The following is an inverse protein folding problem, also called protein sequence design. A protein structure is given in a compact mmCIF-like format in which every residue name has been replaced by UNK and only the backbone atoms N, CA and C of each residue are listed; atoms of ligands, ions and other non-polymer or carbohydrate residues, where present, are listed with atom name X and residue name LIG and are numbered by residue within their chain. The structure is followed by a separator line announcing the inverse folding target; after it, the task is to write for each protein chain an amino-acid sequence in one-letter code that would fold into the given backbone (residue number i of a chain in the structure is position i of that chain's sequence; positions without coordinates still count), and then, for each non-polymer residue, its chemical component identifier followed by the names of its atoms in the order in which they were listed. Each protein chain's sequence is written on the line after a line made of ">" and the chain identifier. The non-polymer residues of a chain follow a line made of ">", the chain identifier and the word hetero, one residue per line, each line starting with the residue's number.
data_IF_842821408456
#
_entry.id   IF_842821408456
#
_cell.length_a   1.000
_cell.length_b   1.000
_cell.length_c   1.000
_cell.angle_alpha   90.00
_cell.angle_beta   90.00
_cell.angle_gamma   90.00
#
_symmetry.space_group_name_H-M   'P 1'
#
loop_
_entity.id
_entity.type
_entity.pdbx_description
1 polymer ?
#
# COMPACT_ATOMS: atom_id res chain seq x y z
N UNK A 1 -10.33 2.53 -11.70
CA UNK A 1 -10.29 1.42 -12.83
C UNK A 1 -9.19 0.80 -12.58
N UNK A 2 -8.55 -0.92 -13.26
CA UNK A 2 -7.90 -1.47 -13.39
C UNK A 2 -7.91 -1.33 -15.42
N UNK A 3 -6.62 -1.05 -15.40
CA UNK A 3 -6.60 -0.07 -16.98
C UNK A 3 -5.62 -1.33 -17.66
N UNK A 4 -5.67 -1.87 -18.77
CA UNK A 4 -5.00 -2.34 -19.89
C UNK A 4 -4.89 -1.50 -21.08
N UNK A 5 -3.38 -1.27 -21.39
CA UNK A 5 -3.04 -0.59 -22.18
C UNK A 5 -2.10 -1.32 -23.47
N UNK A 6 -2.14 -1.05 -24.73
CA UNK A 6 -1.28 -1.80 -25.36
C UNK A 6 -1.14 -0.69 -26.39
N UNK A 7 -0.22 -0.57 -27.04
CA UNK A 7 0.94 -0.47 -28.29
C UNK A 7 0.64 -1.49 -29.02
N UNK A 8 0.03 -1.07 -30.59
CA UNK A 8 0.01 -2.08 -31.51
C UNK A 8 0.77 -2.36 -32.65
N UNK A 9 0.86 -0.71 -33.21
CA UNK A 9 2.57 -0.53 -33.99
C UNK A 9 3.38 -0.04 -33.58
N UNK A 10 3.71 -0.05 -32.29
CA UNK A 10 5.18 0.65 -31.84
C UNK A 10 5.73 1.81 -31.76
N UNK A 11 4.80 3.00 -31.88
CA UNK A 11 4.79 3.95 -32.17
C UNK A 11 5.32 4.60 -30.73
N UNK A 12 5.37 4.09 -29.65
CA UNK A 12 4.94 4.66 -28.45
C UNK A 12 4.05 5.31 -27.84
N UNK A 13 2.31 4.62 -28.42
CA UNK A 13 1.65 5.72 -27.99
C UNK A 13 0.52 4.39 -27.81
N UNK A 14 0.14 4.25 -26.95
CA UNK A 14 -1.39 3.33 -26.67
C UNK A 14 -2.35 3.41 -27.47
N UNK A 15 -3.04 2.39 -28.36
CA UNK A 15 -3.80 2.45 -29.17
C UNK A 15 -4.71 1.74 -29.13
N UNK A 16 -4.30 1.04 -27.70
CA UNK A 16 -6.02 -0.02 -27.45
C UNK A 16 -5.66 0.03 -26.29
N UNK A 17 -6.76 0.42 -25.36
CA UNK A 17 -7.47 0.72 -23.87
C UNK A 17 -8.65 -0.19 -23.63
N UNK A 18 -8.35 -0.79 -22.71
CA UNK A 18 -9.91 -2.06 -21.98
C UNK A 18 -10.29 -1.23 -20.35
N UNK A 19 -10.74 -1.56 -19.90
CA UNK A 19 -11.01 -1.96 -18.20
C UNK A 19 -10.71 -3.28 -18.11
N UNK A 20 -10.24 -3.40 -17.23
CA UNK A 20 -10.07 -4.71 -16.75
C UNK A 20 -10.99 -5.69 -15.35
N UNK A 21 -10.51 -4.75 -14.68
CA UNK A 21 -11.77 -4.25 -13.45
C UNK A 21 -11.73 -3.06 -12.54
N UNK A 22 -13.33 -3.29 -12.37
CA UNK A 22 -14.07 -1.86 -12.00
C UNK A 22 -14.71 -1.99 -10.74
N UNK A 23 -14.36 -0.94 -9.63
CA UNK A 23 -15.44 -0.67 -8.76
C UNK A 23 -14.18 -0.50 -7.92
N UNK A 24 -13.31 0.05 -7.61
CA UNK A 24 -12.80 0.26 -7.13
C UNK A 24 -13.26 1.90 -5.32
N UNK A 25 -13.40 1.51 -4.68
CA UNK A 25 -14.13 2.40 -3.23
C UNK A 25 -15.36 2.74 -4.30
N UNK A 26 -15.96 2.34 -4.81
CA UNK A 26 -16.83 2.02 -5.22
C UNK A 26 -18.36 2.19 -4.05
N UNK A 27 -18.32 1.68 -3.13
CA UNK A 27 -19.10 1.32 -2.03
C UNK A 27 -19.29 2.62 -0.94
N UNK A 28 -18.07 3.47 -1.59
CA UNK A 28 -17.39 4.83 -0.24
C UNK A 28 -18.97 5.98 -0.60
N UNK A 29 -19.45 6.04 0.25
CA UNK A 29 -20.02 7.24 -0.24
C UNK A 29 -19.38 9.04 -0.06
N UNK A 30 -17.87 8.63 0.80
CA UNK A 30 -16.87 9.73 0.08
C UNK A 30 -15.73 8.56 -0.02
N UNK A 31 -14.82 8.95 -1.39
CA UNK A 31 -13.54 8.63 -1.40
C UNK A 31 -12.77 9.09 -0.70
N UNK A 32 -11.44 8.67 -0.25
CA UNK A 32 -10.52 9.15 0.56
C UNK A 32 -9.33 8.77 -0.29
N UNK A 33 -9.16 10.06 -1.05
CA UNK A 33 -8.26 10.15 -2.14
C UNK A 33 -6.69 9.89 -2.26
N UNK A 34 -6.48 9.80 -0.86
CA UNK A 34 -5.03 9.57 -0.08
C UNK A 34 -4.97 7.86 0.13
N UNK A 35 -6.25 7.11 -0.88
CA UNK A 35 -5.83 6.03 0.03
C UNK A 35 -7.02 4.92 -1.52
N UNK A 36 -6.27 5.43 -2.47
CA UNK A 36 -6.79 4.42 -3.59
C UNK A 36 -5.67 3.62 -4.01
N UNK A 37 -6.41 2.66 -4.87
CA UNK A 37 -5.44 1.29 -5.53
C UNK A 37 -3.95 1.85 -5.97
N UNK A 38 -3.07 0.62 -5.52
CA UNK A 38 -1.36 1.49 -5.78
C UNK A 38 -0.98 0.19 -6.25
N UNK A 39 0.69 0.23 -6.08
CA UNK A 39 1.63 -0.62 -6.04
C UNK A 39 1.30 -2.24 -7.17
N UNK A 40 1.41 -1.88 -8.08
CA UNK A 40 0.64 -3.13 -8.96
C UNK A 40 2.67 -3.62 -9.35
N UNK A 41 2.20 -4.81 -8.92
CA UNK A 41 3.78 -5.87 -8.66
C UNK A 41 3.29 -7.05 -8.98
N UNK A 42 4.61 -7.30 -9.80
CA UNK A 42 4.58 -9.22 -10.54
C UNK A 42 4.76 -9.53 -8.84
N UNK A 43 4.09 -10.45 -8.77
CA UNK A 43 4.66 -12.02 -7.43
C UNK A 43 5.20 -12.88 -8.10
N UNK A 44 6.26 -13.77 -7.65
CA UNK A 44 6.53 -15.16 -7.96
C UNK A 44 6.19 -16.32 -8.24
N UNK A 45 4.70 -16.07 -7.76
CA UNK A 45 3.75 -17.02 -8.78
C UNK A 45 2.94 -16.24 -9.71
N UNK A 46 3.68 -15.66 -10.61
CA UNK A 46 3.16 -15.00 -11.90
C UNK A 46 1.98 -14.07 -11.85
N UNK A 47 1.28 -13.60 -10.90
CA UNK A 47 0.50 -12.78 -10.38
C UNK A 47 1.06 -11.53 -10.56
N UNK A 48 -0.18 -10.56 -10.71
CA UNK A 48 -0.04 -9.34 -10.61
C UNK A 48 -0.63 -8.63 -8.99
N UNK A 49 0.04 -8.05 -8.16
CA UNK A 49 -0.20 -7.81 -6.78
C UNK A 49 -0.90 -6.51 -6.99
N UNK A 50 -1.50 -6.14 -6.06
CA UNK A 50 -1.76 -4.95 -5.63
C UNK A 50 -2.67 -4.38 -3.95
N UNK A 51 -2.52 -3.35 -4.06
CA UNK A 51 -2.79 -2.46 -2.34
C UNK A 51 -4.09 -2.09 -2.70
N UNK A 52 -5.30 -2.48 -1.90
CA UNK A 52 -6.25 -1.16 -1.94
C UNK A 52 -6.50 -0.22 -0.87
N UNK A 53 -5.27 -0.42 0.40
CA UNK A 53 -5.49 1.01 1.31
C UNK A 53 -6.76 0.26 1.81
N UNK A 54 -7.07 1.61 2.46
CA UNK A 54 -8.60 1.53 3.39
C UNK A 54 -10.08 1.83 2.38
N UNK A 55 -9.90 2.13 0.94
CA UNK A 55 -11.17 2.53 0.12
C UNK A 55 -11.92 1.05 -0.02
N UNK A 56 -11.34 -0.08 0.01
CA UNK A 56 -12.09 -0.98 -0.42
C UNK A 56 -11.68 -1.02 -1.70
N UNK A 57 -12.85 -2.34 -2.03
CA UNK A 57 -13.23 -2.68 -3.31
C UNK A 57 -14.47 -3.45 -3.26
N UNK A 58 -15.20 -3.22 -4.48
CA UNK A 58 -16.30 -4.42 -4.75
C UNK A 58 -15.95 -4.75 -6.12
N UNK A 59 -15.40 -5.33 -6.79
CA UNK A 59 -14.58 -5.42 -8.01
C UNK A 59 -15.69 -6.40 -8.89
N UNK A 60 -15.81 -5.96 -9.97
CA UNK A 60 -16.70 -6.66 -11.69
C UNK A 60 -15.32 -6.65 -12.75
N UNK A 61 -15.77 -7.38 -13.08
CA UNK A 61 -15.37 -6.79 -14.81
C UNK A 61 -16.68 -6.79 -15.66
N UNK A 62 -15.94 -5.61 -16.53
CA UNK A 62 -17.44 -4.86 -17.11
C UNK A 62 -16.78 -6.08 -18.57
N UNK A 63 -16.28 -6.50 -18.80
CA UNK A 63 -16.36 -7.76 -20.25
C UNK A 63 -16.87 -9.15 -20.37
N UNK A 64 -16.77 -9.26 -18.95
CA UNK A 64 -17.47 -10.97 -18.43
C UNK A 64 -18.47 -10.40 -17.16
N UNK A 65 -19.94 -11.08 -17.80
CA UNK A 65 -21.23 -10.45 -17.14
C UNK A 65 -20.96 -12.13 -15.50
N UNK A 66 -20.66 -13.13 -16.25
CA UNK A 66 -20.28 -14.12 -15.18
C UNK A 66 -19.44 -14.07 -14.25
N UNK A 67 -18.53 -12.95 -13.80
CA UNK A 67 -17.32 -12.61 -12.92
C UNK A 67 -18.35 -12.52 -11.54
N UNK A 68 -18.10 -13.20 -10.35
CA UNK A 68 -18.82 -13.29 -9.07
C UNK A 68 -18.18 -12.01 -8.46
N UNK A 69 -18.77 -10.96 -8.21
CA UNK A 69 -17.96 -9.57 -7.98
C UNK A 69 -17.35 -10.18 -6.58
N UNK A 70 -16.06 -9.30 -6.58
CA UNK A 70 -15.20 -9.70 -5.32
C UNK A 70 -15.30 -8.25 -4.84
N UNK A 71 -15.02 -8.63 -3.11
CA UNK A 71 -15.21 -7.65 -1.76
C UNK A 71 -13.86 -7.52 -1.56
N UNK A 72 -13.10 -6.45 -1.44
CA UNK A 72 -11.91 -6.45 -0.66
C UNK A 72 -11.79 -5.52 0.15
N UNK A 73 -12.61 -5.59 1.71
CA UNK A 73 -12.49 -4.56 2.54
C UNK A 73 -10.99 -5.06 3.06
N UNK A 74 -10.69 -3.90 3.84
CA UNK A 74 -9.00 -4.01 4.29
C UNK A 74 -8.09 -5.18 3.78
N UNK A 75 -7.92 -5.23 2.33
CA UNK A 75 -7.66 -6.72 1.87
C UNK A 75 -6.72 -6.17 0.61
N UNK A 76 -5.31 -6.72 0.19
CA UNK A 76 -4.95 -6.35 -1.20
C UNK A 76 -5.44 -7.80 -2.46
N UNK A 77 -5.27 -7.28 -3.19
CA UNK A 77 -5.59 -8.24 -4.34
C UNK A 77 -4.55 -8.72 -5.36
N UNK A 78 -4.67 -9.83 -5.77
CA UNK A 78 -3.96 -10.45 -7.15
C UNK A 78 -4.82 -10.89 -8.31
N UNK A 79 -4.32 -11.10 -9.39
CA UNK A 79 -4.94 -11.57 -10.25
C UNK A 79 -3.70 -11.96 -11.47
N UNK A 80 -4.11 -13.17 -12.16
CA UNK A 80 -3.67 -14.17 -13.37
C UNK A 80 -3.77 -12.91 -14.84
N UNK A 81 -2.72 -12.13 -15.31
CA UNK A 81 -2.71 -10.95 -15.94
C UNK A 81 -2.97 -11.69 -17.64
N UNK A 82 -3.45 -13.47 -17.46
CA UNK A 82 -4.08 -13.89 -18.85
C UNK A 82 -5.24 -14.17 -18.68
N UNK A 83 -5.43 -15.18 -17.52
CA UNK A 83 -6.85 -15.67 -17.17
C UNK A 83 -7.95 -14.73 -16.38
N UNK A 84 -7.47 -14.12 -16.20
CA UNK A 84 -7.76 -12.57 -15.75
C UNK A 84 -8.57 -13.34 -14.15
N UNK A 85 -8.13 -13.86 -13.50
CA UNK A 85 -8.83 -14.25 -12.20
C UNK A 85 -8.42 -13.95 -11.18
N UNK A 86 -9.27 -12.96 -10.27
CA UNK A 86 -8.87 -12.23 -9.48
C UNK A 86 -8.78 -12.56 -7.83
N UNK A 87 -8.10 -12.81 -6.70
CA UNK A 87 -8.50 -12.84 -5.79
C UNK A 87 -7.95 -11.90 -4.84
N UNK A 88 -8.42 -12.40 -3.19
CA UNK A 88 -8.21 -11.67 -2.04
C UNK A 88 -6.89 -11.97 -1.61
N UNK A 89 -6.16 -11.07 -1.31
CA UNK A 89 -4.88 -11.53 -0.43
C UNK A 89 -5.21 -10.56 0.51
N UNK A 90 -4.06 -11.16 1.86
CA UNK A 90 -3.59 -10.56 2.74
C UNK A 90 -3.04 -8.87 2.84
N UNK A 91 -3.18 -8.21 3.93
CA UNK A 91 -2.77 -7.00 3.19
C UNK A 91 -3.92 -5.56 3.76
N UNK A 92 -4.01 -4.93 2.46
CA UNK A 92 -4.81 -3.38 3.27
C UNK A 92 -3.77 -2.45 3.26
N UNK A 93 -2.35 -2.35 3.06
CA UNK A 93 -1.57 -1.75 2.78
C UNK A 93 -1.79 -0.23 1.92
N UNK A 94 -1.60 0.56 2.79
CA UNK A 94 -2.22 2.00 2.35
C UNK A 94 -1.28 2.51 0.91
N UNK A 95 -0.01 2.80 1.09
CA UNK A 95 0.96 3.29 -0.14
C UNK A 95 2.55 2.46 -0.06
N UNK A 96 2.20 1.29 -1.02
CA UNK A 96 3.39 1.13 -1.13
C UNK A 96 3.22 -0.69 -1.36
N UNK A 97 3.83 -1.44 -1.73
CA UNK A 97 3.54 -2.99 -1.67
C UNK A 97 4.99 -3.46 -2.68
N UNK A 98 6.06 -4.17 -2.08
CA UNK A 98 7.01 -4.91 -2.57
C UNK A 98 6.92 -6.19 -2.22
N UNK A 99 8.26 -6.96 -3.04
CA UNK A 99 8.07 -8.21 -2.58
C UNK A 99 9.81 -8.21 -2.21
N UNK A 100 10.23 -9.53 -1.79
CA UNK A 100 11.70 -9.57 -1.55
C UNK A 100 11.98 -10.91 -2.43
N UNK A 101 13.17 -11.47 -2.51
CA UNK A 101 13.78 -12.63 -3.17
C UNK A 101 13.13 -13.79 -2.97
N UNK A 102 12.42 -14.00 -1.89
CA UNK A 102 11.48 -14.94 -1.44
C UNK A 102 10.37 -14.82 -1.53
N UNK A 103 9.64 -14.16 -2.29
CA UNK A 103 8.29 -13.55 -2.52
C UNK A 103 7.80 -13.19 -0.88
N UNK A 104 8.20 -13.12 -0.29
CA UNK A 104 7.35 -12.23 1.03
C UNK A 104 6.96 -10.77 0.58
N UNK A 105 6.02 -10.34 1.02
CA UNK A 105 5.55 -9.29 0.70
C UNK A 105 5.39 -8.29 1.95
N UNK A 106 5.59 -6.93 1.50
CA UNK A 106 5.83 -5.62 2.72
C UNK A 106 5.12 -4.65 2.61
N UNK A 107 4.32 -4.14 3.12
CA UNK A 107 3.51 -2.95 2.76
C UNK A 107 3.78 -1.59 3.20
N UNK A 108 3.32 -0.82 3.49
CA UNK A 108 3.81 0.45 4.37
C UNK A 108 2.13 1.46 4.51
N UNK A 109 2.07 2.03 5.57
CA UNK A 109 1.17 2.87 5.67
C UNK A 109 1.39 4.10 6.11
N UNK A 110 0.75 5.37 6.50
CA UNK A 110 1.24 6.87 6.62
C UNK A 110 2.20 6.91 7.61
N UNK A 111 1.81 6.46 9.20
CA UNK A 111 2.62 6.68 10.23
C UNK A 111 3.56 5.13 10.52
N UNK A 112 3.11 3.48 9.96
CA UNK A 112 3.61 2.59 9.92
C UNK A 112 4.52 2.45 8.78
N UNK A 113 5.51 2.75 8.48
CA UNK A 113 6.49 2.76 7.68
C UNK A 113 7.16 1.34 7.06
N UNK A 114 6.78 0.58 8.02
CA UNK A 114 7.25 -1.03 7.40
C UNK A 114 6.63 -1.94 8.17
N UNK A 115 6.00 -2.65 7.51
CA UNK A 115 5.13 -3.84 7.73
C UNK A 115 5.50 -5.63 6.46
N UNK A 116 4.97 -6.17 7.37
CA UNK A 116 5.62 -7.79 6.72
C UNK A 116 4.03 -8.21 6.48
N UNK A 117 3.73 -8.68 5.35
CA UNK A 117 2.79 -9.97 5.16
C UNK A 117 3.08 -10.95 5.77
N UNK A 118 2.37 -11.44 7.12
CA UNK A 118 2.86 -12.63 7.82
C UNK A 118 2.50 -14.20 7.27
N UNK A 119 0.95 -14.03 7.01
CA UNK A 119 0.41 -14.96 6.19
C UNK A 119 -0.76 -14.53 5.51
N UNK A 120 -1.11 -15.55 4.25
CA UNK A 120 -2.61 -15.48 3.21
C UNK A 120 -3.43 -16.34 4.43
N UNK A 121 -4.60 -15.13 4.70
CA UNK A 121 -5.79 -15.47 5.86
C UNK A 121 -6.39 -17.04 4.56
N UNK A 122 -6.51 -17.12 3.77
CA UNK A 122 -7.18 -18.31 2.51
C UNK A 122 -6.41 -19.46 3.44
N UNK A 123 -4.92 -19.25 3.43
CA UNK A 123 -4.01 -20.69 4.00
C UNK A 123 -4.38 -20.95 5.47
N UNK A 124 -4.84 -19.99 6.55
CA UNK A 124 -5.39 -19.96 7.68
C UNK A 124 -6.41 -20.00 8.57
N UNK A 125 -7.30 -19.95 7.53
CA UNK A 125 -8.52 -19.95 7.93
C UNK A 125 -9.19 -21.27 8.65
N UNK A 126 -9.74 -20.76 10.11
CA UNK A 126 -10.21 -21.51 11.14
C UNK A 126 -11.06 -21.42 11.37
N UNK A 127 -12.55 -22.51 11.27
CA UNK A 127 -13.79 -21.90 11.82
C UNK A 127 -13.67 -21.42 13.51
N UNK A 128 -12.96 -22.06 14.51
CA UNK A 128 -12.68 -22.13 15.45
C UNK A 128 -11.33 -21.41 16.69
N UNK A 129 -11.18 -20.52 15.60
CA UNK A 129 -10.14 -20.04 15.90
C UNK A 129 -9.87 -18.46 15.01
N UNK A 130 -10.07 -17.77 15.41
CA UNK A 130 -10.20 -16.14 14.69
C UNK A 130 -8.22 -15.80 14.67
N UNK A 131 -7.78 -15.55 13.80
CA UNK A 131 -6.93 -15.34 13.48
C UNK A 131 -6.22 -14.53 13.22
N UNK A 132 -5.11 -13.32 14.19
CA UNK A 132 -4.26 -12.18 14.03
C UNK A 132 -4.57 -11.51 12.71
N UNK A 133 -4.48 -10.09 12.81
CA UNK A 133 -4.29 -9.69 11.70
C UNK A 133 -2.90 -10.11 10.65
N UNK A 134 -2.97 -10.67 9.33
CA UNK A 134 -1.46 -11.01 9.18
C UNK A 134 -0.82 -10.04 9.12
N UNK A 135 -1.39 -8.46 8.89
CA UNK A 135 -0.07 -7.46 8.19
C UNK A 135 0.77 -6.64 9.84
N UNK A 136 1.65 -7.70 10.08
CA UNK A 136 2.71 -6.88 11.10
C UNK A 136 3.37 -5.74 11.00
N UNK A 137 3.54 -4.93 12.00
CA UNK A 137 4.67 -3.96 12.43
C UNK A 137 6.41 -4.38 12.02
N UNK A 138 6.75 -4.54 11.15
CA UNK A 138 8.31 -5.12 11.46
C UNK A 138 9.59 -3.68 11.97
N UNK A 139 9.14 -2.70 11.81
CA UNK A 139 10.26 -1.61 11.98
C UNK A 139 10.48 -2.08 13.52
N UNK A 140 12.29 -1.72 13.97
CA UNK A 140 12.50 -2.06 15.82
C UNK A 140 11.95 -0.98 16.34
N UNK A 141 12.09 0.47 15.58
CA UNK A 141 11.57 1.43 16.21
C UNK A 141 9.79 1.80 15.76
N UNK A 142 8.78 1.41 15.62
CA UNK A 142 7.93 0.94 15.32
C UNK A 142 7.03 2.44 14.94
N UNK A 143 5.89 2.12 14.83
CA UNK A 143 4.92 3.55 14.10
C UNK A 143 5.24 5.05 14.46
N UNK A 144 5.40 5.68 13.96
CA UNK A 144 5.65 6.88 14.08
C UNK A 144 6.98 7.44 14.91
N UNK A 145 7.93 6.10 14.21
CA UNK A 145 9.37 6.33 14.42
C UNK A 145 10.37 8.05 13.59
N UNK A 146 10.98 8.02 14.72
CA UNK A 146 11.80 9.58 14.73
C UNK A 146 12.39 9.49 13.57
N UNK A 147 12.28 10.67 12.50
CA UNK A 147 12.88 10.66 11.58
C UNK A 147 13.76 12.61 11.22
N UNK A 148 14.35 12.37 10.91
CA UNK A 148 15.39 13.57 10.34
C UNK A 148 15.13 14.62 9.38
N UNK A 149 14.14 15.35 9.47
CA UNK A 149 13.55 16.41 8.83
C UNK A 149 14.60 17.44 8.70
N UNK A 150 14.87 17.99 7.22
CA UNK A 150 15.72 18.61 6.71
C UNK A 150 14.78 19.74 6.20
N UNK A 151 13.68 20.26 5.85
CA UNK A 151 12.49 21.13 6.00
C UNK A 151 12.33 21.81 6.92
N UNK A 152 11.46 22.86 7.72
CA UNK A 152 11.24 23.93 8.57
C UNK A 152 9.24 23.21 8.77
N UNK A 153 8.90 23.19 9.95
CA UNK A 153 7.17 22.88 9.85
C UNK A 153 6.20 24.09 9.31
N UNK A 154 5.48 23.07 8.40
CA UNK A 154 4.54 23.81 7.86
C UNK A 154 3.90 24.47 8.67
N UNK A 155 3.05 25.64 8.64
CA UNK A 155 2.44 26.45 9.37
C UNK A 155 1.54 25.76 9.96
N UNK A 156 0.04 25.11 9.10
CA UNK A 156 -0.95 24.43 8.98
C UNK A 156 -0.57 23.26 10.12
N UNK A 157 0.30 22.31 9.90
CA UNK A 157 0.65 21.28 10.67
C UNK A 157 1.02 22.03 11.92
N UNK A 158 1.42 22.80 12.51
CA UNK A 158 1.65 23.42 13.79
C UNK A 158 -0.06 23.11 14.39
N UNK A 159 -0.82 24.37 13.89
CA UNK A 159 -1.76 24.76 13.69
C UNK A 159 -2.64 23.96 14.65
N UNK A 160 -2.59 22.04 13.18
CA UNK A 160 -3.72 21.63 13.47
C UNK A 160 -3.32 20.43 14.86
N UNK A 161 -2.14 20.50 14.53
CA UNK A 161 -1.29 19.22 15.59
C UNK A 161 -1.69 20.01 17.28
N UNK A 162 -1.90 21.54 17.27
CA UNK A 162 -2.40 22.07 18.51
C UNK A 162 -4.10 22.25 18.86
N UNK A 163 -4.76 22.08 17.60
CA UNK A 163 -6.16 22.10 17.88
C UNK A 163 -6.33 20.31 18.26
N UNK A 164 -5.20 19.67 17.28
CA UNK A 164 -5.85 17.87 18.16
C UNK A 164 -5.44 17.95 19.31
N UNK A 165 -3.97 18.49 20.01
CA UNK A 165 -3.76 18.18 21.65
C UNK A 165 -4.89 18.64 22.25
N UNK A 166 -5.47 20.14 21.96
CA UNK A 166 -6.52 20.41 22.59
C UNK A 166 -7.77 20.02 22.25
N UNK A 167 -8.62 19.32 21.58
CA UNK A 167 -9.64 18.13 21.22
C UNK A 167 -10.49 19.23 20.41
N UNK A 168 -9.89 20.81 19.80
CA UNK A 168 -10.83 21.75 19.42
C UNK A 168 -11.21 21.08 17.55
N UNK A 169 -10.19 19.70 17.03
CA UNK A 169 -10.48 19.23 15.86
C UNK A 169 -10.28 17.45 16.30
N UNK A 170 -11.42 16.83 15.01
CA UNK A 170 -10.92 15.42 15.18
C UNK A 170 -9.71 15.13 14.41
N UNK A 171 -9.61 14.07 14.88
CA UNK A 171 -7.80 13.21 14.21
C UNK A 171 -6.98 13.04 15.65
N UNK A 172 -6.15 11.57 15.08
CA UNK A 172 -5.13 11.83 16.23
C UNK A 172 -4.28 12.57 16.25
N UNK A 173 -3.57 12.28 17.92
CA UNK A 173 -2.25 13.32 18.13
C UNK A 173 -1.51 12.53 17.68
N UNK A 174 -0.68 12.48 16.57
CA UNK A 174 0.83 11.44 16.65
C UNK A 174 2.15 12.36 16.83
N UNK A 175 3.13 10.76 16.47
CA UNK A 175 4.34 11.47 17.17
C UNK A 175 4.30 12.07 18.48
N UNK A 176 3.77 11.44 19.91
CA UNK A 176 3.45 12.17 21.04
C UNK A 176 3.65 13.43 21.11
N UNK A 177 2.43 14.35 19.97
CA UNK A 177 1.94 15.52 20.01
C UNK A 177 2.99 16.48 19.58
N UNK A 178 4.29 15.66 18.78
CA UNK A 178 5.07 16.40 17.71
C UNK A 178 4.56 17.28 16.40
N UNK A 179 5.38 18.35 16.26
CA UNK A 179 4.67 18.24 14.59
C UNK A 179 4.75 17.88 13.51
N UNK A 180 6.10 17.37 13.85
CA UNK A 180 6.80 16.69 12.68
C UNK A 180 8.45 16.03 12.88
N UNK A 181 9.12 15.57 12.52
CA UNK A 181 10.08 14.51 12.83
C UNK A 181 9.66 13.13 13.41
N UNK A 182 9.06 12.63 12.57
CA UNK A 182 8.01 11.45 12.86
C UNK A 182 7.52 10.93 11.14
N UNK A 183 7.49 9.91 10.88
CA UNK A 183 6.87 8.98 9.97
C UNK A 183 5.21 9.35 9.80
N UNK A 184 4.72 10.08 9.20
CA UNK A 184 3.51 10.77 9.19
C UNK A 184 2.92 10.45 8.07
N UNK A 185 3.87 10.18 6.80
CA UNK A 185 3.37 10.29 4.99
C UNK A 185 4.18 9.04 4.33
N UNK A 186 4.45 8.34 5.37
CA UNK A 186 5.34 6.73 4.83
C UNK A 186 4.77 6.29 3.63
N UNK A 187 5.49 6.38 2.55
CA UNK A 187 5.32 5.90 1.13
C UNK A 187 6.16 4.99 0.16
N UNK A 188 5.77 4.09 -0.46
CA UNK A 188 6.42 3.37 -1.73
C UNK A 188 7.60 2.72 -0.92
N UNK A 189 7.27 1.81 0.38
CA UNK A 189 8.00 0.84 0.62
C UNK A 189 8.42 -0.03 -0.79
N UNK A 190 10.08 -0.19 -1.09
CA UNK A 190 11.11 -1.00 -1.92
C UNK A 190 11.62 -1.87 -1.23
N UNK A 191 11.73 -3.01 -1.32
CA UNK A 191 12.74 -4.04 -0.90
C UNK A 191 13.85 -4.27 -2.04
N UNK A 192 14.79 -3.74 -1.82
CA UNK A 192 15.83 -3.85 -2.85
C UNK A 192 16.68 -5.03 -3.35
N UNK A 193 16.31 -5.04 -4.63
CA UNK A 193 16.78 -6.46 -5.06
C UNK A 193 17.60 -6.62 -5.96
N UNK A 194 18.26 -5.23 -6.87
CA UNK A 194 19.11 -4.75 -7.57
C UNK A 194 20.14 -4.87 -7.27
N UNK A 195 21.65 -4.94 -8.25
CA UNK A 195 22.87 -4.99 -7.70
C UNK A 195 23.57 -3.16 -8.37
N UNK A 196 22.96 -2.41 -8.89
CA UNK A 196 23.03 -1.27 -8.95
C UNK A 196 24.00 -0.63 -7.86
N UNK A 197 23.35 -0.74 -6.77
CA UNK A 197 24.03 -0.24 -5.31
C UNK A 197 24.63 -0.54 -4.46
N UNK A 198 25.31 -1.82 -5.56
CA UNK A 198 26.30 -3.16 -4.47
C UNK A 198 25.82 -4.06 -3.28
N UNK A 199 26.08 -5.11 -2.95
CA UNK A 199 25.99 -6.11 -2.29
C UNK A 199 24.77 -5.69 -0.97
N UNK A 200 25.81 -4.37 -0.30
CA UNK A 200 25.47 -4.19 1.46
C UNK A 200 24.05 -3.23 1.03
N UNK A 201 23.26 -2.80 0.06
CA UNK A 201 22.19 -2.61 -0.22
C UNK A 201 20.58 -3.72 -0.39
N UNK A 202 21.16 -4.68 -0.82
CA UNK A 202 20.66 -6.15 -1.16
C UNK A 202 20.18 -6.51 -0.27
N UNK A 203 18.26 -6.51 -0.10
CA UNK A 203 17.08 -7.07 0.99
C UNK A 203 17.23 -5.49 1.52
N UNK A 204 17.17 -4.44 1.61
CA UNK A 204 17.04 -3.42 2.43
C UNK A 204 16.26 -2.91 2.01
N UNK A 205 15.56 -2.05 3.00
CA UNK A 205 13.78 -1.84 2.87
C UNK A 205 14.17 -0.13 2.50
N UNK A 206 13.52 0.61 1.70
CA UNK A 206 14.05 2.03 1.05
C UNK A 206 12.57 2.93 1.48
N UNK A 207 12.00 3.57 2.05
CA UNK A 207 10.62 4.48 2.62
C UNK A 207 10.81 5.56 1.92
N UNK A 208 9.49 6.20 1.22
CA UNK A 208 9.26 7.29 1.07
C UNK A 208 9.22 8.13 2.65
N UNK A 209 9.25 9.27 2.93
CA UNK A 209 8.21 10.26 3.59
C UNK A 209 8.21 11.22 3.35
N UNK A 210 6.67 11.69 2.10
CA UNK A 210 6.36 12.95 2.22
C UNK A 210 6.02 13.70 2.89
N UNK A 211 5.72 13.32 4.13
CA UNK A 211 5.57 14.20 5.38
C UNK A 211 7.39 15.04 5.88
N UNK A 212 8.08 14.59 5.03
CA UNK A 212 9.49 14.53 6.35
C UNK A 212 10.02 15.13 4.80
N UNK A 213 9.81 15.18 3.55
CA UNK A 213 10.71 15.21 2.28
C UNK A 213 11.82 14.75 2.36
N UNK A 214 11.69 12.75 2.54
CA UNK A 214 13.07 12.43 2.62
C UNK A 214 13.02 10.98 1.95
N UNK A 215 13.99 9.86 1.31
CA UNK A 215 13.92 8.69 1.82
C UNK A 215 14.83 8.07 2.72
N UNK A 216 14.11 7.00 3.78
CA UNK A 216 14.74 6.61 5.15
C UNK A 216 15.28 5.04 3.99
N UNK A 217 16.37 4.41 4.43
CA UNK A 217 16.84 2.99 4.73
C UNK A 217 16.90 2.26 5.81
N UNK A 218 16.17 1.13 5.49
CA UNK A 218 15.84 0.28 6.41
C UNK A 218 16.87 -0.86 6.49
N UNK A 219 18.24 -1.28 7.18
CA UNK A 219 18.90 -2.35 6.77
C UNK A 219 18.43 -4.15 7.59
#
# INVERSE_FOLDING_TARGET
>A
DLLYFRDTDNDGVADQRRVVFTGFGKERSRLNMQALPNSLRWGLDNRIHGATSSNGAFLTRPDDKSFEPIRLNGRDFSFDPIKLDLRPESGGGQHGASFDDYGRRFVSSNSNHLQAIAFEARHAANPHFSMPNPRVGIAADGAAAPVFRISPDEPWRIVRTRWRIAGKVRGPVEGGGRVSGYFTAATGVTIYRGDAFGDGYRGNAFVGDAGSNLVHRKI
#
